data_IF_545674431427
#
_entry.id   IF_545674431427
#
_cell.length_a   1.000
_cell.length_b   1.000
_cell.length_c   1.000
_cell.angle_alpha   90.00
_cell.angle_beta   90.00
_cell.angle_gamma   90.00
#
_symmetry.space_group_name_H-M   'P 1'
#
loop_
_entity.id
_entity.type
_entity.pdbx_description
1 polymer ?
#
# COMPACT_ATOMS: atom_id res chain seq x y z
N UNK A 1 -23.52 3.38 12.60
CA UNK A 1 -24.17 2.93 11.26
C UNK A 1 -24.57 4.08 10.12
N UNK A 2 -24.06 4.17 9.18
CA UNK A 2 -24.46 5.05 8.31
C UNK A 2 -25.63 4.34 6.87
N UNK A 3 -26.54 4.87 7.99
CA UNK A 3 -27.96 3.64 7.04
C UNK A 3 -28.22 4.83 5.63
N UNK A 4 -28.48 3.64 4.75
CA UNK A 4 -29.27 5.04 3.44
C UNK A 4 -30.55 4.43 2.97
N UNK A 5 -31.43 4.64 2.97
CA UNK A 5 -32.52 4.07 2.43
C UNK A 5 -32.78 4.73 0.86
N UNK A 6 -33.00 3.73 0.02
CA UNK A 6 -32.99 3.95 -1.56
C UNK A 6 -34.40 3.28 -1.75
N UNK A 7 -35.53 4.56 -2.01
CA UNK A 7 -36.57 4.06 -3.08
C UNK A 7 -36.69 3.58 -4.29
N UNK A 8 -37.13 2.99 -4.79
CA UNK A 8 -37.77 2.76 -6.40
C UNK A 8 -37.85 3.51 -7.11
N UNK A 9 -37.15 4.12 -8.01
CA UNK A 9 -36.91 5.00 -8.78
C UNK A 9 -37.17 4.74 -10.48
N UNK A 10 -37.56 5.93 -10.83
CA UNK A 10 -38.14 5.69 -12.18
C UNK A 10 -36.74 5.54 -13.46
N UNK A 11 -35.62 6.16 -12.98
CA UNK A 11 -34.99 6.04 -13.85
C UNK A 11 -33.38 6.05 -12.71
N UNK A 12 -31.92 5.75 -13.02
CA UNK A 12 -30.68 6.09 -11.96
C UNK A 12 -30.11 7.06 -12.21
N UNK A 13 -29.57 7.71 -11.05
CA UNK A 13 -28.71 8.87 -11.28
C UNK A 13 -27.15 8.10 -10.94
N UNK A 14 -25.91 8.40 -11.90
CA UNK A 14 -24.87 7.90 -11.33
C UNK A 14 -24.42 8.64 -9.97
N UNK A 15 -24.57 9.44 -9.56
CA UNK A 15 -23.70 10.15 -8.82
C UNK A 15 -24.08 9.39 -7.09
N UNK A 16 -25.52 9.00 -6.87
CA UNK A 16 -26.17 8.16 -5.73
C UNK A 16 -26.39 6.80 -6.00
N UNK A 17 -26.51 6.30 -4.88
CA UNK A 17 -27.33 5.52 -4.84
C UNK A 17 -28.62 5.25 -5.00
N UNK A 18 -28.86 4.07 -5.91
CA UNK A 18 -30.41 4.41 -6.61
C UNK A 18 -30.32 2.99 -7.04
N UNK A 19 -31.90 2.43 -7.28
CA UNK A 19 -32.60 1.41 -7.54
C UNK A 19 -33.75 1.33 -8.50
N UNK A 20 -33.57 1.03 -9.73
CA UNK A 20 -35.07 0.48 -10.77
C UNK A 20 -35.00 -0.56 -10.98
N UNK A 21 -36.54 -0.80 -11.22
CA UNK A 21 -37.78 -2.05 -11.62
C UNK A 21 -37.23 -1.78 -13.54
N UNK A 22 -36.32 -3.32 -13.30
CA UNK A 22 -35.97 -3.53 -15.19
C UNK A 22 -36.96 -4.18 -15.48
N UNK A 23 -37.47 -5.65 -14.82
CA UNK A 23 -38.34 -6.48 -15.42
C UNK A 23 -39.56 -6.57 -14.48
N UNK A 24 -40.03 -6.99 -14.80
CA UNK A 24 -41.80 -8.03 -13.74
C UNK A 24 -42.72 -9.12 -14.62
N UNK A 25 -42.19 -9.80 -13.92
CA UNK A 25 -42.72 -11.18 -14.28
C UNK A 25 -43.99 -11.38 -13.30
N UNK A 26 -44.80 -11.39 -13.59
CA UNK A 26 -46.43 -11.18 -13.02
C UNK A 26 -46.52 -12.50 -12.45
N UNK A 27 -46.48 -13.63 -13.34
CA UNK A 27 -46.99 -14.68 -13.47
C UNK A 27 -46.27 -15.55 -12.01
N UNK A 28 -45.14 -15.15 -11.92
CA UNK A 28 -43.94 -15.92 -10.73
C UNK A 28 -43.83 -14.52 -9.39
N UNK A 29 -44.55 -14.01 -9.41
CA UNK A 29 -44.61 -12.35 -8.21
C UNK A 29 -43.41 -12.22 -8.13
N UNK A 30 -42.31 -11.91 -9.02
CA UNK A 30 -41.01 -11.59 -9.16
C UNK A 30 -40.69 -10.35 -10.41
N UNK A 31 -39.50 -9.52 -9.06
CA UNK A 31 -39.11 -8.31 -10.12
C UNK A 31 -37.48 -8.64 -10.34
N UNK A 32 -37.14 -7.90 -11.18
CA UNK A 32 -35.68 -7.47 -11.23
C UNK A 32 -35.66 -6.15 -11.22
N UNK A 33 -34.59 -5.43 -10.44
CA UNK A 33 -34.01 -4.64 -10.11
C UNK A 33 -32.43 -4.19 -10.79
N UNK A 34 -31.95 -3.10 -10.77
CA UNK A 34 -30.88 -2.85 -10.87
C UNK A 34 -30.45 -1.67 -10.06
N UNK A 35 -29.64 -1.48 -9.35
CA UNK A 35 -28.67 -0.84 -8.05
C UNK A 35 -27.70 -0.04 -8.90
N UNK A 36 -27.60 0.90 -8.70
CA UNK A 36 -26.54 2.19 -8.78
C UNK A 36 -26.08 2.39 -7.98
N UNK A 37 -24.78 2.44 -7.93
CA UNK A 37 -23.82 2.14 -6.79
C UNK A 37 -22.66 3.29 -7.39
N UNK A 38 -22.44 4.04 -6.47
CA UNK A 38 -21.65 5.60 -7.14
C UNK A 38 -20.22 5.89 -6.84
N UNK A 39 -19.78 6.32 -7.73
CA UNK A 39 -18.04 5.92 -7.16
C UNK A 39 -17.06 6.68 -5.90
N UNK A 40 -18.21 7.24 -5.37
CA UNK A 40 -18.37 7.88 -3.63
C UNK A 40 -18.77 6.76 -3.01
N UNK A 41 -19.14 6.22 -3.08
CA UNK A 41 -19.36 4.92 -2.59
C UNK A 41 -18.46 4.37 -0.91
N UNK A 42 -18.76 4.28 -0.06
CA UNK A 42 -17.50 3.34 0.57
C UNK A 42 -17.22 2.09 0.25
N UNK A 43 -15.59 1.47 0.45
CA UNK A 43 -15.64 0.03 -0.12
C UNK A 43 -16.19 -0.63 1.52
N UNK A 44 -16.14 -1.95 1.35
CA UNK A 44 -16.23 -2.92 2.11
C UNK A 44 -17.37 -3.64 1.76
N UNK A 45 -18.15 -4.01 3.34
CA UNK A 45 -19.16 -5.07 3.18
C UNK A 45 -20.66 -3.72 3.60
N UNK A 46 -21.52 -4.01 2.40
CA UNK A 46 -22.68 -3.42 2.78
C UNK A 46 -23.50 -4.15 2.89
N UNK A 47 -24.24 -4.39 4.23
CA UNK A 47 -25.81 -5.07 5.06
C UNK A 47 -26.91 -4.07 3.93
N UNK A 48 -27.54 -5.05 2.99
CA UNK A 48 -28.35 -4.53 2.32
C UNK A 48 -29.88 -5.12 2.82
N UNK A 49 -31.06 -4.62 3.21
CA UNK A 49 -32.26 -4.66 3.42
C UNK A 49 -33.37 -4.59 2.90
N UNK A 50 -33.85 -5.19 1.74
CA UNK A 50 -34.93 -5.22 1.08
C UNK A 50 -36.75 -5.36 1.69
N UNK A 51 -37.02 -3.93 2.09
CA UNK A 51 -38.19 -3.53 2.48
C UNK A 51 -38.84 -3.48 1.53
N UNK A 52 -40.54 -4.27 1.81
CA UNK A 52 -41.74 -3.83 0.86
C UNK A 52 -42.68 -2.76 2.40
N UNK A 53 -43.34 -1.82 1.21
CA UNK A 53 -44.13 -0.97 1.80
C UNK A 53 -45.22 -1.59 2.55
N UNK A 54 -46.24 -1.44 3.58
CA UNK A 54 -47.40 -2.02 4.01
C UNK A 54 -48.15 -0.31 4.36
N UNK A 55 -49.21 -0.94 4.98
CA UNK A 55 -50.87 0.41 5.18
C UNK A 55 -49.70 1.17 6.35
N UNK A 56 -48.81 0.36 7.13
CA UNK A 56 -48.47 1.48 8.19
C UNK A 56 -47.00 1.18 8.95
N UNK A 57 -46.12 0.10 8.05
CA UNK A 57 -44.69 -0.24 8.19
C UNK A 57 -43.88 -0.93 6.89
N UNK A 58 -42.81 -0.91 7.22
CA UNK A 58 -42.32 -1.64 6.10
C UNK A 58 -41.95 -3.54 6.69
N UNK A 59 -42.12 -4.24 5.66
CA UNK A 59 -41.97 -5.30 5.90
C UNK A 59 -40.42 -6.19 5.23
N UNK A 60 -39.61 -6.79 6.02
CA UNK A 60 -38.07 -7.00 5.61
C UNK A 60 -38.50 -8.46 4.58
N UNK A 61 -38.25 -7.91 3.44
CA UNK A 61 -38.49 -9.50 2.35
C UNK A 61 -37.34 -10.01 2.15
N UNK A 62 -35.93 -9.61 2.43
CA UNK A 62 -34.55 -9.95 2.17
C UNK A 62 -33.11 -8.93 2.73
N UNK A 63 -32.65 -10.19 3.20
CA UNK A 63 -31.53 -9.70 3.48
C UNK A 63 -30.39 -10.18 3.32
N UNK A 64 -29.12 -9.29 2.65
CA UNK A 64 -27.93 -9.84 1.88
C UNK A 64 -27.00 -9.31 2.20
N UNK A 65 -25.64 -9.52 2.14
CA UNK A 65 -24.44 -8.74 1.81
C UNK A 65 -24.35 -8.75 0.35
N UNK A 66 -23.42 -7.36 0.36
CA UNK A 66 -22.54 -7.40 -0.81
C UNK A 66 -21.34 -6.73 -0.57
N UNK A 67 -20.08 -6.87 -0.96
CA UNK A 67 -18.77 -6.18 -1.04
C UNK A 67 -18.90 -5.50 -1.90
N UNK A 68 -18.70 -4.03 -1.20
CA UNK A 68 -18.27 -2.88 -2.55
C UNK A 68 -16.87 -2.18 -2.74
N UNK A 69 -15.91 -2.76 -3.97
CA UNK A 69 -14.33 -2.51 -4.00
C UNK A 69 -14.18 -1.18 -5.11
N UNK A 70 -13.20 -0.70 -5.26
CA UNK A 70 -12.43 0.59 -6.30
C UNK A 70 -12.82 -0.10 -7.43
N UNK A 71 -13.45 1.07 -8.46
CA UNK A 71 -13.62 0.46 -9.97
C UNK A 71 -12.57 1.09 -11.15
N UNK A 72 -11.42 0.41 -11.05
CA UNK A 72 -10.22 0.58 -12.25
C UNK A 72 -10.91 1.00 -13.82
N UNK A 73 -12.25 0.20 -14.40
CA UNK A 73 -13.10 0.21 -15.42
C UNK A 73 -13.77 1.73 -15.38
N UNK A 74 -14.22 2.25 -14.62
CA UNK A 74 -15.10 3.75 -14.14
C UNK A 74 -14.43 4.91 -14.49
N UNK A 75 -14.58 5.70 -15.29
CA UNK A 75 -13.79 6.60 -15.29
C UNK A 75 -13.92 7.69 -14.33
N UNK A 76 -14.73 7.58 -13.80
CA UNK A 76 -15.40 8.67 -12.48
C UNK A 76 -14.80 8.64 -11.33
N UNK A 77 -14.14 7.23 -11.13
CA UNK A 77 -13.65 6.25 -9.84
C UNK A 77 -11.92 7.04 -10.16
N UNK A 78 -11.32 7.14 -8.95
CA UNK A 78 -10.02 7.70 -8.83
C UNK A 78 -9.36 7.20 -9.03
N UNK A 79 -9.39 5.20 -9.27
CA UNK A 79 -8.22 4.59 -9.07
C UNK A 79 -8.42 4.08 -10.93
N UNK A 80 -9.41 4.65 -11.70
CA UNK A 80 -9.62 4.66 -12.99
C UNK A 80 -8.39 4.75 -13.88
N UNK A 81 -7.96 3.36 -15.37
CA UNK A 81 -6.43 3.11 -15.62
C UNK A 81 -7.27 3.36 -16.83
N UNK A 82 -6.65 3.69 -18.06
CA UNK A 82 -7.32 3.93 -19.06
C UNK A 82 -6.63 3.06 -19.99
N UNK A 83 -5.47 2.27 -19.77
CA UNK A 83 -5.70 1.09 -20.60
C UNK A 83 -5.96 -0.18 -20.26
N UNK A 84 -6.45 -1.11 -20.95
CA UNK A 84 -7.02 -2.41 -20.76
C UNK A 84 -6.28 -3.56 -20.43
N UNK A 85 -5.19 -3.35 -21.11
CA UNK A 85 -3.79 -4.02 -20.90
C UNK A 85 -2.91 -3.67 -19.58
N UNK A 86 -3.34 -2.62 -19.04
CA UNK A 86 -2.60 -1.95 -18.05
C UNK A 86 -3.97 -2.97 -16.66
N UNK A 87 -5.08 -2.57 -17.18
CA UNK A 87 -5.35 -3.16 -16.16
C UNK A 87 -5.95 -3.91 -15.72
N UNK A 88 -5.72 -5.25 -16.71
CA UNK A 88 -4.97 -6.47 -16.68
C UNK A 88 -3.90 -7.29 -15.81
N UNK A 89 -2.81 -6.63 -15.78
CA UNK A 89 -1.92 -6.44 -15.71
C UNK A 89 -1.89 -6.17 -14.05
N UNK A 90 -2.38 -5.32 -13.74
CA UNK A 90 -2.06 -4.49 -12.05
C UNK A 90 -3.65 -4.24 -11.31
N UNK A 91 -4.34 -5.14 -12.16
CA UNK A 91 -5.59 -5.38 -11.13
C UNK A 91 -6.16 -6.84 -11.34
N UNK A 92 -6.25 -7.77 -12.41
CA UNK A 92 -6.63 -8.67 -12.70
C UNK A 92 -5.44 -9.61 -12.51
N UNK A 93 -4.10 -9.95 -12.76
CA UNK A 93 -2.99 -10.49 -12.92
C UNK A 93 -2.59 -10.36 -11.28
N UNK A 94 -2.86 -12.54 -10.93
CA UNK A 94 -2.66 -12.69 -9.74
C UNK A 94 -1.50 -13.31 -9.33
N UNK A 95 -0.30 -13.36 -10.25
CA UNK A 95 0.86 -13.88 -10.09
C UNK A 95 2.00 -12.48 -11.10
N UNK A 96 3.00 -12.78 -10.21
CA UNK A 96 3.90 -11.76 -10.84
C UNK A 96 5.40 -12.21 -10.47
N UNK A 97 6.57 -11.01 -10.63
CA UNK A 97 7.37 -10.95 -10.34
C UNK A 97 7.74 -9.63 -9.52
N UNK A 98 9.19 -9.98 -8.56
CA UNK A 98 9.65 -9.41 -7.41
C UNK A 98 11.11 -9.15 -7.59
N UNK A 99 12.31 -8.18 -8.23
CA UNK A 99 13.02 -8.37 -8.14
C UNK A 99 14.04 -8.12 -6.82
N UNK A 100 15.25 -8.87 -7.21
CA UNK A 100 15.89 -8.97 -5.14
C UNK A 100 17.26 -8.78 -5.74
N UNK A 101 18.28 -8.89 -5.00
CA UNK A 101 19.69 -9.19 -5.34
C UNK A 101 20.87 -7.92 -5.25
N UNK A 102 21.82 -8.05 -6.22
CA UNK A 102 22.81 -6.66 -5.52
C UNK A 102 22.64 -5.77 -7.26
N UNK A 103 22.96 -4.73 -7.36
CA UNK A 103 23.29 -3.94 -8.25
C UNK A 103 24.43 -3.70 -8.40
N UNK A 104 25.35 -4.37 -7.96
CA UNK A 104 26.80 -4.04 -7.51
C UNK A 104 27.63 -4.82 -9.05
N UNK A 105 27.24 -5.81 -9.48
CA UNK A 105 27.53 -6.66 -10.35
C UNK A 105 26.62 -6.71 -11.64
N UNK A 106 26.15 -4.91 -12.18
CA UNK A 106 25.01 -4.98 -12.74
C UNK A 106 23.79 -5.79 -12.70
N UNK A 107 22.89 -6.35 -14.17
CA UNK A 107 21.80 -6.62 -13.97
C UNK A 107 22.28 -8.03 -13.88
N UNK A 108 23.38 -9.22 -13.81
CA UNK A 108 23.75 -9.98 -13.69
C UNK A 108 23.45 -10.88 -12.14
N UNK A 109 23.62 -9.60 -10.98
CA UNK A 109 23.35 -9.55 -9.63
C UNK A 109 21.80 -9.48 -9.28
N UNK A 110 21.00 -9.51 -10.21
CA UNK A 110 19.42 -9.15 -9.69
C UNK A 110 18.76 -10.15 -10.66
N UNK A 111 18.30 -10.79 -9.65
CA UNK A 111 16.99 -11.94 -9.71
C UNK A 111 15.98 -11.95 -9.91
N UNK A 112 14.87 -12.25 -10.42
CA UNK A 112 13.61 -12.25 -10.51
C UNK A 112 12.87 -13.43 -10.15
N UNK A 113 12.17 -12.89 -8.69
CA UNK A 113 11.46 -14.34 -7.89
C UNK A 113 10.00 -14.24 -8.44
N UNK A 114 9.85 -15.38 -8.69
CA UNK A 114 8.27 -15.43 -8.94
C UNK A 114 7.01 -15.27 -7.45
N UNK A 115 6.08 -14.54 -7.64
CA UNK A 115 5.37 -14.61 -6.63
C UNK A 115 3.80 -14.67 -7.36
N UNK A 116 3.52 -15.43 -6.73
CA UNK A 116 1.81 -15.16 -6.17
C UNK A 116 0.75 -14.58 -5.17
N UNK A 117 0.33 -13.71 -5.82
CA UNK A 117 -0.70 -12.73 -5.22
C UNK A 117 -1.15 -13.41 -4.92
N UNK A 118 -2.64 -13.46 -5.73
CA UNK A 118 -3.86 -14.45 -4.97
C UNK A 118 -4.88 -13.52 -4.39
N UNK A 119 -4.65 -12.93 -5.05
CA UNK A 119 -5.78 -11.50 -4.60
C UNK A 119 -7.16 -12.07 -4.86
N UNK A 120 -7.56 -13.18 -5.74
CA UNK A 120 -8.84 -14.21 -5.68
C UNK A 120 -9.06 -15.20 -4.71
N UNK A 121 -7.40 -15.83 -4.21
CA UNK A 121 -7.88 -17.16 -3.44
C UNK A 121 -8.98 -16.74 -2.26
N UNK A 122 -9.33 -17.71 -1.69
CA UNK A 122 -10.08 -17.79 -0.51
C UNK A 122 -9.54 -16.82 0.72
N UNK A 123 -10.27 -16.43 1.34
CA UNK A 123 -10.28 -15.20 2.47
C UNK A 123 -9.60 -14.18 1.95
N UNK A 124 -8.96 -14.05 1.24
CA UNK A 124 -8.03 -12.65 0.57
C UNK A 124 -8.77 -11.82 1.08
N UNK A 125 -9.46 -11.26 0.28
CA UNK A 125 -10.33 -10.18 0.49
C UNK A 125 -11.35 -9.64 1.58
N UNK A 126 -11.44 -11.18 2.23
CA UNK A 126 -12.16 -10.90 3.53
C UNK A 126 -11.05 -10.38 4.57
N UNK A 127 -9.83 -10.90 4.74
CA UNK A 127 -8.72 -10.91 5.32
C UNK A 127 -8.51 -9.24 5.31
N UNK A 128 -8.20 -8.93 4.04
CA UNK A 128 -7.95 -7.36 3.76
C UNK A 128 -9.04 -6.34 4.48
N UNK A 129 -10.21 -6.89 4.41
CA UNK A 129 -11.40 -6.00 4.53
C UNK A 129 -11.84 -5.79 6.38
N UNK A 130 -11.12 -6.97 6.63
CA UNK A 130 -11.19 -7.29 8.13
C UNK A 130 -9.82 -6.52 9.05
N UNK A 131 -9.07 -6.09 8.03
CA UNK A 131 -8.05 -5.56 8.69
C UNK A 131 -7.80 -3.81 8.65
N UNK A 132 -8.32 -3.47 7.48
CA UNK A 132 -9.02 -2.22 7.11
C UNK A 132 -9.78 -1.66 8.40
N UNK A 133 -10.61 -2.57 9.18
CA UNK A 133 -11.56 -2.30 10.49
C UNK A 133 -10.87 -2.77 11.67
N UNK A 134 -9.47 -3.13 12.14
CA UNK A 134 -8.63 -3.00 12.85
C UNK A 134 -7.60 -1.88 12.97
N UNK A 135 -7.40 -1.23 12.29
CA UNK A 135 -6.52 -0.11 12.11
C UNK A 135 -7.52 1.10 13.20
N UNK A 136 -6.35 1.87 14.36
CA UNK A 136 -6.57 2.66 15.28
C UNK A 136 -7.26 3.59 15.13
N UNK A 137 -7.14 4.21 13.50
CA UNK A 137 -8.17 5.16 13.66
C UNK A 137 -9.60 4.86 13.84
N UNK A 138 -10.17 3.86 13.21
CA UNK A 138 -11.62 3.49 13.17
C UNK A 138 -11.84 3.18 14.53
N UNK A 139 -10.98 2.90 15.49
CA UNK A 139 -11.21 2.95 17.16
C UNK A 139 -11.01 4.42 17.68
N UNK A 140 -10.29 5.24 17.69
CA UNK A 140 -10.48 6.44 17.77
C UNK A 140 -11.38 7.45 17.45
N UNK A 141 -11.98 7.26 16.29
CA UNK A 141 -12.69 8.45 14.90
C UNK A 141 -13.59 7.59 13.97
N UNK A 142 -14.00 7.08 14.66
CA UNK A 142 -15.20 5.84 13.90
C UNK A 142 -15.94 6.15 12.52
N UNK A 143 -16.80 7.47 13.05
CA UNK A 143 -17.20 8.19 11.75
C UNK A 143 -16.52 8.72 10.70
N UNK A 144 -15.75 9.15 11.13
CA UNK A 144 -15.04 9.83 10.71
C UNK A 144 -13.84 8.55 9.75
N UNK A 145 -13.49 7.68 9.96
CA UNK A 145 -12.72 6.51 8.81
C UNK A 145 -13.73 6.15 8.38
N UNK A 146 -14.99 5.78 8.43
CA UNK A 146 -16.20 5.14 7.69
C UNK A 146 -16.30 5.90 6.83
N UNK A 147 -16.21 7.37 7.00
CA UNK A 147 -16.66 8.38 5.49
C UNK A 147 -15.83 8.81 4.74
N UNK A 148 -14.02 8.52 5.05
CA UNK A 148 -13.16 8.57 4.15
C UNK A 148 -12.90 6.99 3.76
N UNK A 149 -13.47 5.56 3.65
CA UNK A 149 -13.34 4.50 2.97
C UNK A 149 -14.09 4.72 1.34
N UNK A 150 -14.16 6.04 1.11
CA UNK A 150 -14.76 6.02 -0.05
C UNK A 150 -12.88 6.77 -0.99
N UNK A 151 -12.05 7.09 -0.01
CA UNK A 151 -10.78 7.64 -0.97
C UNK A 151 -9.90 6.29 -1.27
N UNK A 152 -9.43 6.18 -1.90
CA UNK A 152 -8.28 5.19 -2.81
C UNK A 152 -6.85 5.78 -1.68
N UNK A 153 -6.71 6.99 -1.78
CA UNK A 153 -5.52 7.84 -1.30
C UNK A 153 -5.60 7.33 0.53
N UNK A 154 -6.62 7.19 1.04
CA UNK A 154 -6.45 7.27 2.63
C UNK A 154 -6.64 5.65 2.70
N UNK A 155 -7.02 4.86 1.81
CA UNK A 155 -7.04 3.27 1.99
C UNK A 155 -5.67 2.92 1.57
N UNK A 156 -5.16 3.08 0.56
CA UNK A 156 -3.97 2.90 0.84
C UNK A 156 -2.88 3.19 1.44
N UNK A 157 -3.16 4.13 2.52
CA UNK A 157 -2.21 4.60 3.86
C UNK A 157 -2.76 3.79 4.86
N UNK A 158 -3.96 3.32 5.02
CA UNK A 158 -4.58 2.55 5.71
C UNK A 158 -3.84 1.31 6.01
N UNK A 159 -4.05 0.55 4.71
CA UNK A 159 -3.37 -0.77 4.13
C UNK A 159 -1.44 -0.45 4.57
N UNK A 160 -1.17 0.53 4.07
CA UNK A 160 0.55 0.30 4.30
C UNK A 160 0.77 0.47 5.94
N UNK A 161 -0.10 0.87 6.91
CA UNK A 161 -0.39 0.70 8.48
C UNK A 161 -0.21 -0.59 9.34
N UNK A 162 -1.68 -1.05 7.96
CA UNK A 162 -2.64 -2.94 8.95
C UNK A 162 -1.54 -3.93 8.17
N UNK A 163 -0.85 -4.03 7.30
CA UNK A 163 -0.40 -4.83 6.97
C UNK A 163 0.95 -5.48 7.38
N UNK A 164 1.56 -4.81 8.65
CA UNK A 164 2.68 -4.87 9.10
C UNK A 164 1.72 -4.76 10.61
N UNK A 165 2.70 -5.49 11.74
CA UNK A 165 2.49 -5.60 13.28
C UNK A 165 3.26 -4.86 14.13
N UNK A 166 4.29 -4.08 13.74
CA UNK A 166 5.51 -3.43 14.88
C UNK A 166 4.94 -2.64 15.50
N UNK A 167 3.38 -2.12 15.43
CA UNK A 167 2.69 -1.22 16.77
C UNK A 167 1.64 -1.90 16.73
N UNK A 168 0.91 -2.68 15.75
CA UNK A 168 -0.72 -2.58 15.82
C UNK A 168 -0.78 -4.33 15.88
N UNK A 169 -2.07 -5.06 15.91
CA UNK A 169 -2.20 -6.48 15.65
C UNK A 169 -2.63 -6.43 14.31
N UNK A 170 -1.27 -5.71 13.38
CA UNK A 170 -1.42 -6.01 11.97
C UNK A 170 -1.19 -7.24 10.79
N UNK A 171 -0.69 -7.46 10.09
CA UNK A 171 -0.75 -8.99 9.31
C UNK A 171 0.43 -9.62 9.33
N UNK A 172 1.40 -8.73 9.37
CA UNK A 172 2.71 -9.66 9.32
C UNK A 172 4.12 -8.92 10.23
N UNK A 173 4.59 -9.64 10.46
CA UNK A 173 5.75 -9.52 11.83
C UNK A 173 7.13 -9.57 10.60
N UNK A 174 8.21 -8.47 10.90
CA UNK A 174 9.13 -7.92 9.89
C UNK A 174 10.44 -8.90 11.07
N UNK A 175 11.62 -9.19 10.14
CA UNK A 175 12.73 -10.36 10.88
C UNK A 175 14.03 -9.95 10.17
N UNK A 176 14.74 -9.41 10.16
CA UNK A 176 15.79 -9.15 9.83
C UNK A 176 17.09 -9.69 10.41
N UNK A 177 17.01 -10.60 11.24
CA UNK A 177 18.19 -11.02 12.29
C UNK A 177 18.72 -12.02 12.12
N UNK A 178 18.14 -13.03 10.70
CA UNK A 178 18.83 -14.04 10.14
C UNK A 178 18.02 -15.36 10.90
N UNK A 179 17.72 -15.40 11.77
CA UNK A 179 17.04 -16.38 12.94
C UNK A 179 15.61 -16.23 13.26
N UNK A 180 15.22 -17.58 12.52
CA UNK A 180 13.71 -17.64 12.32
C UNK A 180 13.03 -18.48 12.56
N UNK A 181 13.14 -19.24 14.14
CA UNK A 181 12.74 -20.59 14.60
C UNK A 181 11.86 -20.64 15.24
N UNK A 182 11.02 -19.43 15.67
CA UNK A 182 9.33 -19.14 15.84
C UNK A 182 8.47 -18.82 14.87
N UNK A 183 9.12 -18.92 13.71
CA UNK A 183 8.45 -19.16 12.45
C UNK A 183 8.86 -19.11 11.04
N UNK A 184 8.12 -18.51 10.06
CA UNK A 184 8.71 -19.06 8.41
C UNK A 184 9.72 -17.97 8.53
N UNK A 185 10.99 -18.68 7.67
CA UNK A 185 11.72 -17.89 7.04
C UNK A 185 11.40 -16.78 5.98
N UNK A 186 11.46 -15.26 5.65
CA UNK A 186 11.31 -14.74 5.09
C UNK A 186 10.93 -15.31 3.49
N UNK A 187 12.59 -15.62 3.15
CA UNK A 187 12.88 -16.05 1.90
C UNK A 187 11.97 -17.38 1.49
N UNK A 188 11.04 -18.10 2.11
CA UNK A 188 10.11 -19.48 2.14
C UNK A 188 8.70 -19.17 1.47
N UNK A 189 8.44 -18.13 1.56
CA UNK A 189 7.34 -17.30 1.24
C UNK A 189 7.50 -17.27 -0.67
N UNK A 190 6.43 -18.10 -1.21
CA UNK A 190 6.21 -17.74 -2.71
C UNK A 190 4.81 -17.50 -3.16
N UNK A 191 3.74 -16.57 -2.13
CA UNK A 191 2.67 -15.99 -2.49
C UNK A 191 2.07 -15.34 -1.33
N UNK A 192 1.31 -14.51 -1.35
CA UNK A 192 0.56 -13.59 -0.23
C UNK A 192 -0.91 -14.04 0.04
N UNK A 193 -1.49 -15.34 -0.67
CA UNK A 193 -2.56 -15.98 0.16
C UNK A 193 -2.39 -16.72 0.78
N UNK A 194 -1.30 -17.63 1.31
CA UNK A 194 -0.83 -18.19 2.30
C UNK A 194 -0.88 -17.50 3.77
N UNK A 195 -0.42 -15.94 3.67
CA UNK A 195 -0.27 -15.21 4.68
C UNK A 195 -1.50 -14.83 4.97
N UNK A 196 -2.53 -14.09 4.19
CA UNK A 196 -3.69 -14.00 4.37
C UNK A 196 -4.51 -14.60 4.68
N UNK A 197 -4.29 -15.85 4.51
CA UNK A 197 -5.68 -17.02 5.41
C UNK A 197 -5.15 -17.63 6.88
N UNK A 198 -3.50 -17.77 6.69
CA UNK A 198 -2.98 -17.95 7.83
C UNK A 198 -3.80 -16.86 9.15
N UNK A 199 -3.59 -15.53 8.89
CA UNK A 199 -3.89 -14.56 9.62
C UNK A 199 -5.21 -14.66 9.70
N UNK A 200 -6.31 -14.60 8.67
CA UNK A 200 -7.75 -14.94 8.66
C UNK A 200 -7.95 -16.14 9.69
N UNK A 201 -7.22 -17.21 9.78
CA UNK A 201 -7.32 -18.15 10.72
C UNK A 201 -7.25 -18.24 12.20
N UNK A 202 -6.30 -17.34 12.31
CA UNK A 202 -5.78 -17.47 13.65
C UNK A 202 -5.50 -16.06 14.46
N UNK A 203 -6.11 -14.71 13.64
CA UNK A 203 -6.53 -13.79 13.60
C UNK A 203 -5.06 -13.34 14.81
N UNK A 204 -3.63 -13.70 14.71
CA UNK A 204 -2.62 -13.12 15.14
C UNK A 204 -1.12 -12.79 14.09
N UNK A 205 -0.94 -11.99 14.47
CA UNK A 205 0.42 -11.75 12.74
C UNK A 205 1.11 -12.98 12.86
N UNK A 206 1.67 -13.06 11.58
CA UNK A 206 2.34 -13.84 10.71
C UNK A 206 3.65 -13.62 10.79
N UNK A 207 4.37 -14.92 10.71
CA UNK A 207 5.52 -14.69 11.09
C UNK A 207 6.76 -15.56 10.29
N UNK A 208 7.59 -15.11 9.00
CA UNK A 208 8.11 -13.72 9.18
C UNK A 208 8.44 -13.00 7.62
N UNK A 209 8.31 -11.69 7.50
CA UNK A 209 8.34 -10.87 6.32
C UNK A 209 9.49 -10.15 6.10
N UNK A 210 9.88 -9.76 5.02
CA UNK A 210 11.19 -8.71 4.85
C UNK A 210 10.52 -7.79 3.43
N UNK A 211 10.74 -6.69 3.16
CA UNK A 211 10.58 -5.88 2.35
C UNK A 211 9.50 -6.53 0.90
N UNK A 212 10.12 -7.08 0.61
CA UNK A 212 9.92 -8.40 -0.34
C UNK A 212 8.58 -9.09 -0.34
N UNK A 213 8.15 -9.43 0.90
CA UNK A 213 7.13 -10.17 1.27
C UNK A 213 6.07 -9.24 1.92
N UNK A 214 6.65 -7.91 2.33
CA UNK A 214 5.46 -6.61 2.94
C UNK A 214 5.13 -6.13 1.25
N UNK A 215 6.00 -5.99 0.16
CA UNK A 215 5.35 -5.55 -0.62
C UNK A 215 4.76 -6.52 -1.81
N UNK A 216 4.97 -7.91 -1.46
CA UNK A 216 3.52 -9.02 -2.25
C UNK A 216 2.56 -8.82 -1.17
N UNK A 217 2.34 -8.80 -0.53
CA UNK A 217 1.23 -8.35 0.80
C UNK A 217 0.25 -7.05 0.09
N UNK A 218 1.03 -6.17 0.13
CA UNK A 218 0.58 -4.70 -0.06
C UNK A 218 0.12 -5.07 -1.21
N UNK A 219 0.70 -5.65 -2.45
CA UNK A 219 0.28 -5.35 -3.90
C UNK A 219 -1.40 -6.50 -3.96
N UNK A 220 -1.17 -7.90 -3.22
CA UNK A 220 -2.46 -8.34 -3.13
C UNK A 220 -3.48 -7.54 -2.67
N UNK A 221 -3.24 -6.90 -1.77
CA UNK A 221 -4.31 -6.24 -1.02
C UNK A 221 -5.01 -5.00 -1.62
N UNK A 222 -4.27 -4.20 -2.12
CA UNK A 222 -4.45 -3.02 -3.00
C UNK A 222 -5.32 -3.81 -4.49
N UNK A 223 -4.90 -4.64 -4.91
CA UNK A 223 -5.30 -5.77 -5.93
C UNK A 223 -6.86 -6.18 -5.64
N UNK A 224 -6.93 -6.75 -4.96
CA UNK A 224 -8.17 -7.25 -4.02
C UNK A 224 -9.44 -6.22 -3.70
N UNK A 225 -9.15 -5.02 -3.68
CA UNK A 225 -9.62 -3.79 -3.73
C UNK A 225 -9.98 -3.13 -4.82
N UNK A 226 -9.43 -3.59 -5.80
CA UNK A 226 -9.51 -3.04 -7.22
C UNK A 226 -8.74 -1.73 -7.38
N UNK A 227 -7.72 -1.63 -6.45
CA UNK A 227 -6.58 -0.32 -6.90
C UNK A 227 -5.72 -0.94 -7.97
N UNK A 228 -5.25 -0.52 -9.07
CA UNK A 228 -3.93 -1.09 -9.71
C UNK A 228 -2.93 -0.90 -9.03
N UNK A 229 -2.07 -1.98 -9.05
CA UNK A 229 -0.95 -1.37 -7.92
C UNK A 229 0.12 -2.78 -8.77
N UNK A 230 1.49 -2.33 -8.73
CA UNK A 230 2.95 -2.74 -8.84
C UNK A 230 3.78 -3.13 -7.67
N UNK A 231 4.07 -4.16 -7.44
CA UNK A 231 5.77 -4.19 -6.42
C UNK A 231 6.89 -3.30 -7.25
N UNK A 232 8.11 -2.73 -7.03
CA UNK A 232 8.80 -1.75 -7.69
C UNK A 232 10.06 -2.18 -6.66
N UNK A 233 11.04 -2.22 -7.01
CA UNK A 233 12.41 -2.48 -6.23
C UNK A 233 13.39 -1.84 -6.73
N UNK A 234 13.64 -0.94 -5.56
CA UNK A 234 14.76 -0.27 -5.42
C UNK A 234 16.24 -0.69 -5.16
N UNK A 235 17.43 -0.60 -6.24
CA UNK A 235 18.79 -1.52 -5.64
C UNK A 235 19.56 -0.31 -4.65
N UNK A 236 20.42 -0.44 -3.78
CA UNK A 236 21.25 0.32 -3.37
C UNK A 236 20.38 1.82 -2.53
N UNK A 237 19.12 1.02 -1.70
CA UNK A 237 17.90 1.77 -1.81
C UNK A 237 18.90 2.59 -0.20
N UNK A 238 18.47 4.19 0.34
CA UNK A 238 19.11 4.59 0.87
C UNK A 238 17.60 4.34 2.36
N UNK A 239 17.95 4.34 3.39
CA UNK A 239 17.24 4.71 4.49
C UNK A 239 18.05 5.63 5.33
N UNK A 240 17.25 7.10 5.37
CA UNK A 240 17.78 8.47 5.85
C UNK A 240 16.96 8.06 7.16
N UNK A 241 17.49 8.48 8.38
CA UNK A 241 16.75 8.47 9.92
C UNK A 241 16.79 9.61 9.98
N UNK A 242 17.05 10.51 10.02
CA UNK A 242 16.93 11.76 10.05
C UNK A 242 16.25 13.16 9.21
N UNK A 243 15.53 12.61 8.27
CA UNK A 243 15.33 14.02 6.76
C UNK A 243 16.54 14.44 6.74
N UNK A 244 17.52 14.20 6.69
CA UNK A 244 18.85 15.18 6.30
C UNK A 244 18.72 14.98 4.43
N UNK A 245 17.82 14.31 4.16
CA UNK A 245 18.21 13.99 2.53
C UNK A 245 20.06 13.32 2.29
N UNK A 246 20.51 12.67 3.77
CA UNK A 246 21.79 12.15 3.36
C UNK A 246 21.56 11.24 3.56
N UNK A 247 22.71 10.33 3.55
CA UNK A 247 23.38 8.96 4.23
C UNK A 247 24.43 9.09 4.57
N UNK A 248 24.69 8.99 6.07
CA UNK A 248 25.78 9.28 6.50
C UNK A 248 26.13 7.72 7.42
N UNK A 249 27.65 7.91 7.16
CA UNK A 249 28.04 6.42 7.52
C UNK A 249 29.34 7.10 8.81
N UNK A 250 29.44 6.46 9.18
CA UNK A 250 30.32 6.79 10.13
C UNK A 250 31.49 5.44 11.05
N UNK A 251 32.43 5.70 10.30
CA UNK A 251 33.84 4.45 10.18
C UNK A 251 34.60 4.93 10.90
N UNK A 252 35.24 4.01 12.07
CA UNK A 252 36.48 4.10 12.92
C UNK A 252 37.44 4.21 12.12
N UNK A 253 38.66 4.54 12.80
CA UNK A 253 40.06 4.62 11.72
C UNK A 253 40.55 3.32 11.43
N UNK A 254 40.35 2.14 11.85
CA UNK A 254 40.50 1.05 11.50
C UNK A 254 39.11 0.92 10.04
N UNK A 255 38.32 1.40 9.98
CA UNK A 255 37.58 0.88 9.00
C UNK A 255 35.88 0.36 9.44
N UNK A 256 36.15 0.20 10.54
CA UNK A 256 34.91 -0.68 11.34
C UNK A 256 33.44 0.47 11.60
N UNK A 257 32.47 0.58 10.71
CA UNK A 257 30.99 0.91 11.00
C UNK A 257 30.88 1.22 12.21
N UNK A 258 30.50 2.23 12.46
CA UNK A 258 30.09 2.51 14.27
C UNK A 258 28.36 2.71 14.27
N UNK A 259 27.67 1.57 14.25
CA UNK A 259 26.13 0.76 14.04
C UNK A 259 25.65 1.67 15.46
N UNK A 260 26.41 2.49 16.68
CA UNK A 260 25.84 2.81 17.48
C UNK A 260 25.98 4.32 17.75
N UNK A 261 26.40 4.75 16.85
CA UNK A 261 26.50 6.04 16.53
C UNK A 261 25.40 7.05 15.24
N UNK A 262 25.55 5.85 14.28
CA UNK A 262 24.20 6.45 13.36
C UNK A 262 23.40 5.35 12.65
N UNK A 263 22.64 5.47 12.98
CA UNK A 263 21.65 4.10 12.46
C UNK A 263 21.07 4.38 10.91
N UNK A 264 21.81 4.96 10.32
CA UNK A 264 21.22 5.44 8.89
C UNK A 264 22.00 3.80 8.46
N UNK A 265 21.63 3.55 6.81
CA UNK A 265 22.05 2.40 6.15
C UNK A 265 21.62 2.32 4.43
N UNK A 266 22.41 1.47 3.45
CA UNK A 266 22.01 1.34 2.52
C UNK A 266 21.30 -0.08 2.51
N UNK A 267 20.75 -0.40 2.07
CA UNK A 267 19.99 -2.25 1.59
C UNK A 267 20.52 -2.17 -0.09
N UNK A 268 21.20 -3.59 -0.11
CA UNK A 268 21.73 -3.99 -1.09
C UNK A 268 19.91 -3.74 -2.11
N UNK A 269 18.70 -4.15 -1.73
CA UNK A 269 17.86 -3.79 -2.75
C UNK A 269 16.71 -3.40 -1.46
N UNK A 270 15.42 -2.75 -1.94
CA UNK A 270 14.15 -2.29 -0.98
C UNK A 270 13.41 -2.62 -1.84
N UNK A 271 12.32 -3.19 -1.35
CA UNK A 271 10.92 -3.34 -2.03
C UNK A 271 9.97 -2.51 -1.56
N UNK A 272 9.17 -1.64 -2.59
CA UNK A 272 8.14 -0.75 -2.02
C UNK A 272 6.30 -1.17 -3.07
N UNK A 273 5.37 -0.62 -3.15
CA UNK A 273 4.23 -0.61 -4.04
C UNK A 273 4.32 0.79 -4.61
N UNK A 274 3.63 0.61 -5.67
CA UNK A 274 2.91 1.81 -6.61
C UNK A 274 1.82 1.73 -6.57
N UNK A 275 0.78 2.42 -6.19
CA UNK A 275 -0.74 2.28 -6.46
C UNK A 275 -1.21 3.41 -7.08
N UNK A 276 -1.90 3.10 -8.35
CA UNK A 276 -2.91 4.12 -9.26
C UNK A 276 -3.74 4.90 -8.79
N UNK A 277 -3.57 6.16 -8.28
CA UNK A 277 -4.84 6.74 -8.21
C UNK A 277 -4.89 8.21 -8.90
N UNK A 278 -6.01 8.84 -8.27
CA UNK A 278 -5.97 10.58 -8.88
C UNK A 278 -6.22 11.02 -7.17
N UNK A 279 -5.54 12.39 -7.67
CA UNK A 279 -5.35 12.75 -5.83
C UNK A 279 -6.28 14.17 -6.01
N UNK A 280 -7.45 13.99 -5.43
CA UNK A 280 -8.50 15.19 -5.21
C UNK A 280 -8.42 15.73 -3.85
N UNK A 281 -7.52 15.92 -3.09
CA UNK A 281 -7.17 15.95 -2.18
C UNK A 281 -5.73 16.80 -2.04
N UNK A 282 -4.97 16.51 -3.24
CA UNK A 282 -4.09 17.94 -3.72
C UNK A 282 -4.90 19.03 -4.58
N UNK A 283 -4.23 20.12 -4.51
CA UNK A 283 -4.80 21.64 -5.01
C UNK A 283 -4.21 21.14 -6.50
N UNK A 284 -3.85 20.41 -7.10
CA UNK A 284 -2.96 20.29 -8.60
C UNK A 284 -3.72 18.43 -8.82
N UNK A 285 -3.82 18.60 -9.83
CA UNK A 285 -4.21 17.38 -10.97
C UNK A 285 -2.86 17.03 -11.58
N UNK A 286 -1.70 17.73 -11.25
CA UNK A 286 0.40 17.25 -11.78
C UNK A 286 0.61 16.15 -10.96
N UNK A 287 -0.46 15.53 -9.99
CA UNK A 287 0.01 14.63 -9.30
C UNK A 287 -0.91 13.04 -9.47
N UNK A 288 -1.72 12.93 -10.33
CA UNK A 288 -2.58 12.03 -10.42
C UNK A 288 -1.50 10.84 -11.21
N UNK A 289 -1.78 9.67 -10.76
CA UNK A 289 -1.33 8.53 -11.60
C UNK A 289 -0.24 7.77 -10.71
N UNK A 290 0.72 7.22 -10.60
CA UNK A 290 1.41 6.43 -9.55
C UNK A 290 2.10 7.08 -8.40
N UNK A 291 1.57 6.42 -6.94
CA UNK A 291 1.85 6.83 -6.22
C UNK A 291 2.65 5.89 -4.90
N UNK A 292 3.86 5.78 -4.75
CA UNK A 292 4.64 5.16 -3.79
C UNK A 292 3.71 4.61 -2.51
N UNK A 293 3.68 3.69 -1.94
CA UNK A 293 3.08 3.16 -1.16
C UNK A 293 4.06 1.86 -0.10
N UNK A 294 4.33 1.73 1.09
CA UNK A 294 5.00 0.79 1.41
C UNK A 294 4.66 0.38 2.63
N UNK A 295 4.59 -0.50 3.32
CA UNK A 295 4.00 -1.35 4.42
C UNK A 295 5.54 -2.08 5.22
N UNK A 296 6.52 -2.06 4.75
CA UNK A 296 7.91 -2.02 5.57
C UNK A 296 7.51 -1.48 6.78
N UNK A 297 8.02 -1.53 7.64
CA UNK A 297 7.82 -0.70 9.26
C UNK A 297 9.45 -0.39 9.42
N UNK A 298 9.91 0.34 8.04
CA UNK A 298 11.05 1.48 8.29
C UNK A 298 11.17 2.98 9.30
N UNK A 299 10.50 3.76 8.91
CA UNK A 299 10.04 5.07 9.68
C UNK A 299 8.53 5.34 10.03
N UNK A 300 8.31 6.03 11.02
CA UNK A 300 7.38 6.25 11.72
C UNK A 300 6.74 7.51 11.14
N UNK A 301 5.66 7.86 10.23
CA UNK A 301 5.06 8.90 9.27
C UNK A 301 3.65 8.97 10.85
N UNK A 302 3.73 10.04 10.90
CA UNK A 302 2.09 10.31 11.95
C UNK A 302 2.41 9.48 13.17
N UNK A 303 3.21 8.83 13.95
CA UNK A 303 3.77 7.99 14.83
C UNK A 303 2.96 6.48 14.48
N UNK A 304 3.07 6.26 13.54
CA UNK A 304 2.68 5.26 12.95
C UNK A 304 3.75 4.35 12.12
N UNK A 305 3.95 3.20 12.03
CA UNK A 305 4.64 2.69 10.81
C UNK A 305 3.70 2.65 9.49
N UNK A 306 3.73 3.84 8.76
CA UNK A 306 2.96 3.83 7.63
C UNK A 306 3.78 5.22 6.45
N UNK A 307 3.37 4.60 5.36
CA UNK A 307 4.05 5.06 4.41
C UNK A 307 3.40 5.65 2.67
N UNK A 308 3.35 6.64 2.81
CA UNK A 308 2.51 7.16 1.30
C UNK A 308 1.32 7.16 1.62
N UNK A 309 0.06 7.80 0.46
CA UNK A 309 0.99 7.04 -0.86
C UNK A 309 1.75 8.69 -1.57
N UNK A 310 2.70 8.90 -1.68
CA UNK A 310 3.69 9.60 -2.01
C UNK A 310 3.98 9.73 -3.52
N UNK A 311 3.11 11.22 -4.18
CA UNK A 311 3.43 11.19 -6.12
C UNK A 311 4.58 10.78 -6.62
N UNK A 312 4.60 10.14 -7.35
CA UNK A 312 6.05 10.50 -8.15
C UNK A 312 6.37 11.04 -8.72
N UNK A 313 5.09 11.90 -9.53
CA UNK A 313 5.35 13.10 -10.17
C UNK A 313 6.35 14.06 -9.34
N UNK A 314 5.40 14.27 -7.92
CA UNK A 314 6.48 15.00 -6.71
C UNK A 314 7.62 14.90 -6.28
N UNK A 315 7.86 13.42 -5.94
CA UNK A 315 9.23 12.72 -5.93
C UNK A 315 10.04 12.94 -7.25
N UNK A 316 10.12 13.07 -8.46
CA UNK A 316 10.47 13.43 -9.46
C UNK A 316 10.85 14.60 -9.65
N UNK A 317 10.23 15.63 -9.23
CA UNK A 317 10.42 16.89 -9.59
C UNK A 317 11.55 17.66 -8.32
N UNK A 318 11.57 16.41 -7.12
CA UNK A 318 11.87 17.15 -5.85
C UNK A 318 10.69 17.81 -5.15
N UNK A 319 9.75 17.65 -5.05
CA UNK A 319 8.55 18.62 -4.17
C UNK A 319 8.46 18.11 -3.04
N UNK A 320 9.34 17.82 -2.09
CA UNK A 320 9.42 16.58 -1.01
C UNK A 320 8.49 17.63 0.41
N UNK A 321 7.59 18.60 0.23
CA UNK A 321 6.57 19.16 0.63
C UNK A 321 4.91 18.11 0.08
N UNK A 322 5.03 18.08 -0.21
CA UNK A 322 3.63 16.97 -1.49
C UNK A 322 3.03 15.66 -0.37
N UNK A 323 2.42 15.98 -0.13
CA UNK A 323 1.86 15.05 0.78
C UNK A 323 1.54 13.56 0.18
N UNK A 324 1.56 12.41 0.81
CA UNK A 324 1.94 12.18 1.78
C UNK A 324 3.73 11.54 1.51
N UNK A 325 4.24 11.31 2.93
CA UNK A 325 5.30 11.38 2.98
C UNK A 325 6.78 11.08 1.52
N UNK A 326 6.64 12.48 1.03
CA UNK A 326 7.50 12.27 -0.14
C UNK A 326 8.99 12.56 0.26
N UNK A 327 9.18 13.60 0.94
CA UNK A 327 10.79 13.89 1.50
C UNK A 327 11.18 11.93 2.26
N UNK A 328 10.06 11.31 2.59
CA UNK A 328 10.95 10.26 2.55
C UNK A 328 11.87 9.42 1.65
N UNK A 329 10.58 8.77 0.88
CA UNK A 329 11.17 8.37 -0.53
C UNK A 329 11.91 9.11 -1.37
N UNK A 330 11.82 10.78 -1.37
CA UNK A 330 12.94 11.41 -2.12
C UNK A 330 14.28 10.65 -1.62
N UNK A 331 14.56 11.21 -0.03
CA UNK A 331 15.68 10.46 0.14
C UNK A 331 16.24 8.77 0.04
N UNK A 332 14.97 7.66 -0.29
CA UNK A 332 15.30 6.55 -0.52
C UNK A 332 16.10 6.34 -1.97
N UNK A 333 16.01 7.57 -3.11
CA UNK A 333 15.81 7.64 -4.19
C UNK A 333 17.12 8.25 -4.43
N UNK A 334 17.32 9.17 -3.71
CA UNK A 334 18.17 10.62 -4.16
C UNK A 334 19.22 11.27 -2.92
N UNK A 335 19.08 10.16 -2.12
CA UNK A 335 19.85 10.73 -1.21
C UNK A 335 21.49 10.68 -1.36
N UNK A 336 22.60 11.59 -0.85
CA UNK A 336 23.88 11.40 -1.11
C UNK A 336 24.57 10.78 0.01
N UNK A 337 25.56 10.23 -0.53
CA UNK A 337 26.46 9.25 0.25
C UNK A 337 27.34 10.43 1.22
N UNK A 338 27.58 10.09 2.89
CA UNK A 338 28.75 11.01 2.82
C UNK A 338 29.48 10.25 4.35
N UNK A 339 30.51 9.81 3.77
CA UNK A 339 31.42 8.75 4.86
C UNK A 339 31.84 9.63 5.76
N UNK A 340 32.17 9.49 6.84
CA UNK A 340 32.82 10.07 8.13
C UNK A 340 34.01 9.20 8.71
N UNK A 341 34.57 10.15 8.97
CA UNK A 341 36.01 9.21 9.56
C UNK A 341 35.55 9.90 11.22
N UNK A 342 35.33 8.59 12.33
CA UNK A 342 35.29 9.67 13.76
C UNK A 342 36.47 8.72 14.69
N UNK A 343 36.67 9.20 15.72
CA UNK A 343 36.97 8.53 17.15
C UNK A 343 36.91 8.65 18.31
N UNK A 344 36.57 8.16 18.88
CA UNK A 344 36.02 7.77 20.43
C UNK A 344 37.73 8.62 21.41
N UNK A 345 37.53 9.56 21.89
CA UNK A 345 38.27 9.85 22.71
C UNK A 345 38.59 9.72 24.13
N UNK A 346 39.21 10.02 24.86
CA UNK A 346 39.82 9.52 26.43
C UNK A 346 37.88 9.33 27.19
N UNK A 347 37.69 10.53 27.25
CA UNK A 347 35.70 10.15 27.55
C UNK A 347 34.81 9.30 27.35
N UNK A 348 35.21 9.17 25.69
CA UNK A 348 34.34 8.11 25.37
C UNK A 348 33.48 8.98 24.44
N UNK A 349 33.41 10.21 23.86
CA UNK A 349 32.79 11.17 23.32
C UNK A 349 32.92 10.96 21.59
N UNK A 350 32.62 11.09 20.86
CA UNK A 350 32.48 10.97 18.95
C UNK A 350 33.45 12.58 18.84
N UNK A 351 34.29 12.20 18.31
CA UNK A 351 34.84 13.27 17.51
C UNK A 351 35.22 12.93 15.95
N UNK A 352 34.59 13.80 15.34
CA UNK A 352 35.18 13.98 13.68
C UNK A 352 36.63 14.02 13.01
N UNK A 353 37.42 13.44 12.46
CA UNK A 353 38.40 13.48 11.76
C UNK A 353 37.92 14.61 10.61
N UNK A 354 38.79 15.93 10.40
CA UNK A 354 38.19 17.26 9.53
C UNK A 354 38.26 16.41 8.16
N UNK A 355 38.08 15.04 7.41
CA UNK A 355 38.25 14.92 6.50
C UNK A 355 36.70 14.09 6.03
N UNK A 356 35.58 14.70 5.76
CA UNK A 356 34.75 13.83 4.89
C UNK A 356 34.84 13.13 3.45
N UNK A 357 34.41 12.38 3.08
CA UNK A 357 34.79 12.02 1.88
C UNK A 357 32.91 11.75 0.65
N UNK A 358 32.79 12.86 0.23
CA UNK A 358 31.40 13.14 -0.15
C UNK A 358 31.02 12.11 -1.70
N UNK A 359 30.21 11.30 -2.18
CA UNK A 359 30.05 10.48 -2.71
C UNK A 359 29.00 11.59 -3.44
N UNK A 360 28.41 11.76 -4.47
CA UNK A 360 27.14 12.19 -5.16
C UNK A 360 26.73 10.77 -5.90
N UNK A 361 25.98 10.15 -5.13
CA UNK A 361 24.91 9.07 -5.41
C UNK A 361 23.70 9.52 -6.27
N UNK A 362 24.13 10.03 -7.54
CA UNK A 362 22.81 9.83 -8.49
C UNK A 362 22.58 8.44 -8.63
N UNK A 363 21.43 8.31 -7.50
CA UNK A 363 20.55 6.80 -7.85
C UNK A 363 20.05 6.81 -9.05
N UNK A 364 19.37 8.23 -9.52
CA UNK A 364 18.39 8.49 -11.03
C UNK A 364 18.62 7.67 -12.00
N UNK A 365 18.61 6.20 -11.95
CA UNK A 365 18.55 5.41 -13.04
C UNK A 365 16.84 6.26 -14.08
N UNK A 366 16.81 6.74 -14.50
CA UNK A 366 15.91 6.91 -15.63
C UNK A 366 15.58 5.73 -16.63
N UNK A 367 16.45 4.77 -16.67
CA UNK A 367 16.39 3.62 -17.46
C UNK A 367 15.34 2.73 -17.18
N UNK A 368 15.21 2.52 -15.80
CA UNK A 368 14.04 2.13 -15.07
C UNK A 368 12.87 2.16 -15.30
N UNK A 369 12.27 3.67 -15.10
CA UNK A 369 10.75 4.58 -15.23
C UNK A 369 10.58 4.10 -16.74
N UNK A 370 11.55 4.17 -18.10
CA UNK A 370 11.63 4.76 -19.53
C UNK A 370 11.16 3.68 -20.10
N UNK A 371 11.37 2.28 -19.50
CA UNK A 371 10.57 1.00 -20.03
C UNK A 371 9.31 0.56 -19.60
N UNK A 372 9.01 1.28 -18.74
CA UNK A 372 7.18 1.31 -18.25
C UNK A 372 6.24 2.77 -18.31
N UNK A 373 7.02 3.65 -19.17
CA UNK A 373 6.28 4.49 -20.11
C UNK A 373 6.14 4.81 -21.31
N UNK A 374 6.52 3.57 -22.01
CA UNK A 374 6.71 3.67 -23.67
C UNK A 374 6.32 2.73 -23.94
N UNK A 375 4.99 1.90 -23.46
CA UNK A 375 4.12 1.15 -24.06
C UNK A 375 2.83 1.43 -23.64
#
# INVERSE_FOLDING_TARGET
MNIASIVIEDALNETSWGMVVVEKYQEKCNIVVKVMIPVTAAIGRHKIEVLLPSSSSFILLHCFDIIVICNAWNKDDDVYLESEELRQEYVLNDVGLIYRGSASNGAYGITALHWEFGQFEENVLDCVLLLLQKDKRFERHPLKSHRKQNSAAWIGRVLSAVLNCQQDDGLLMGNWSGKYEKGKAPSSWLGSADIFQEYHKTNEAVKYGQCWVFSGVMNTALRALGIPARCVTNFDSAHDTDESMTIDVIESEDGLRMEDVCDDSIWNFHVWNEMWIKRKDLASNNYDGWHAVDCTPQEKSSQLYQMGPAPLAAIKNGETYVGYDAAFVFAEVNADYVKWIALRDESGDIVFEGRCIYFQTTFFCPALIQALHND
#
